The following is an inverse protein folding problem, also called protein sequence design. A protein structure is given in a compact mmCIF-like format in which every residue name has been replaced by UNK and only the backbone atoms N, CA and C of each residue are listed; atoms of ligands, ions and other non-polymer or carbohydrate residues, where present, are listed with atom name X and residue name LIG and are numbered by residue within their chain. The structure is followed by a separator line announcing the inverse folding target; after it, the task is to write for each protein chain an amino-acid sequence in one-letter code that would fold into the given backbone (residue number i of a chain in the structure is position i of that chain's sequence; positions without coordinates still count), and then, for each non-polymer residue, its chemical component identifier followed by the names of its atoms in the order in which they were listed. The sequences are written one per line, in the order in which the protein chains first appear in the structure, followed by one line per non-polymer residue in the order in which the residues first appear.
data_IF_021060657013
#
_entry.id   IF_021060657013
#
_cell.length_a   1.000
_cell.length_b   1.000
_cell.length_c   1.000
_cell.angle_alpha   90.00
_cell.angle_beta   90.00
_cell.angle_gamma   90.00
#
_symmetry.space_group_name_H-M   'P 1'
#
loop_
_entity.id
_entity.type
_entity.pdbx_description
1 polymer ?
#
# COMPACT_ATOMS: atom_id res chain seq x y z
N UNK A 1 -5.68 -6.79 5.83
CA UNK A 1 -4.10 -5.72 6.21
C UNK A 1 -4.55 -4.29 5.00
N UNK A 2 -4.62 -4.77 3.82
CA UNK A 2 -4.32 -3.82 2.36
C UNK A 2 -5.36 -2.71 2.70
N UNK A 3 -6.16 -3.25 3.21
CA UNK A 3 -7.28 -1.73 3.58
C UNK A 3 -6.91 -1.13 4.26
N UNK A 4 -6.67 -1.91 5.69
CA UNK A 4 -6.01 -0.77 6.84
C UNK A 4 -4.65 0.28 6.10
N UNK A 5 -3.98 -0.19 5.61
CA UNK A 5 -2.80 0.60 5.02
C UNK A 5 -2.88 1.46 4.43
N UNK A 6 -3.68 1.50 3.24
CA UNK A 6 -4.45 2.79 2.48
C UNK A 6 -4.36 4.04 3.06
N UNK A 7 -5.54 3.98 4.07
CA UNK A 7 -5.53 5.59 4.90
C UNK A 7 -4.21 5.97 5.71
N UNK A 8 -3.73 4.85 6.21
CA UNK A 8 -2.34 5.26 6.90
C UNK A 8 -1.44 5.54 6.49
N UNK A 9 -0.65 4.76 4.84
CA UNK A 9 -0.25 4.93 3.76
C UNK A 9 -0.58 6.48 3.58
N UNK A 10 -1.58 6.95 3.37
CA UNK A 10 -1.42 8.29 3.16
C UNK A 10 -1.37 9.22 3.77
N UNK A 11 -1.72 9.00 5.15
CA UNK A 11 -0.80 9.79 6.17
C UNK A 11 0.68 10.07 5.92
N UNK A 12 1.15 8.66 6.43
CA UNK A 12 2.75 8.67 6.22
C UNK A 12 3.00 8.11 5.04
N UNK A 13 3.41 9.00 4.05
CA UNK A 13 3.69 9.46 2.84
C UNK A 13 5.70 8.63 2.70
N UNK A 14 6.08 7.61 3.26
CA UNK A 14 7.39 7.31 3.43
C UNK A 14 7.25 5.81 3.70
N UNK A 15 7.81 4.87 2.83
CA UNK A 15 8.04 3.22 3.04
C UNK A 15 9.08 2.59 4.24
N UNK A 16 9.66 3.75 4.19
CA UNK A 16 10.71 3.15 5.69
C UNK A 16 10.26 4.03 7.27
N UNK A 17 9.53 5.19 6.99
CA UNK A 17 8.78 5.52 8.55
C UNK A 17 7.44 4.77 8.53
N UNK A 18 6.65 4.54 7.81
CA UNK A 18 5.63 4.01 8.09
C UNK A 18 5.55 2.30 7.94
N UNK A 19 6.75 1.74 7.24
CA UNK A 19 7.32 -0.01 8.02
C UNK A 19 7.48 0.24 9.64
N UNK A 20 8.76 1.08 9.85
CA UNK A 20 9.41 1.11 11.60
C UNK A 20 8.36 1.17 12.69
N UNK A 21 6.85 1.76 12.09
CA UNK A 21 5.59 2.07 13.11
C UNK A 21 4.89 1.40 13.33
N UNK A 22 4.51 0.45 11.76
CA UNK A 22 3.56 -0.58 11.83
C UNK A 22 3.59 -1.84 11.88
N UNK A 23 5.41 -2.50 11.30
CA UNK A 23 5.18 -3.72 12.11
C UNK A 23 5.77 -3.78 13.16
N UNK A 24 6.12 -3.39 14.03
CA UNK A 24 6.43 -3.41 15.69
C UNK A 24 4.76 -3.97 16.22
N UNK A 25 4.17 -3.12 15.80
CA UNK A 25 2.91 -3.14 16.11
C UNK A 25 1.45 -4.36 15.55
N UNK A 26 2.22 -4.77 13.91
CA UNK A 26 1.32 -5.93 14.16
C UNK A 26 2.06 -7.25 14.74
N UNK A 27 3.46 -7.41 15.12
CA UNK A 27 3.93 -8.52 15.56
C UNK A 27 3.16 -8.46 17.11
N UNK A 28 2.85 -7.31 17.73
CA UNK A 28 2.31 -7.66 19.00
C UNK A 28 0.93 -7.87 18.85
N UNK A 29 0.17 -8.00 18.13
CA UNK A 29 -1.02 -7.99 17.56
C UNK A 29 -1.17 -9.76 16.79
N UNK A 30 0.07 -9.84 16.05
CA UNK A 30 0.02 -11.34 15.94
C UNK A 30 0.10 -12.14 16.84
N UNK A 31 1.01 -12.38 18.36
CA UNK A 31 1.65 -12.78 18.89
C UNK A 31 -0.19 -12.55 19.80
N UNK A 32 -0.53 -11.83 20.03
CA UNK A 32 -1.82 -11.82 21.01
C UNK A 32 -3.01 -12.74 20.60
N UNK A 33 -2.68 -12.49 18.97
CA UNK A 33 -4.72 -13.37 18.06
C UNK A 33 -4.06 -14.92 18.08
N UNK A 34 -3.22 -15.49 17.83
CA UNK A 34 -1.96 -16.38 17.39
C UNK A 34 -2.43 -16.78 16.09
N UNK A 35 -2.30 -15.64 15.67
CA UNK A 35 -2.87 -15.93 13.75
C UNK A 35 -1.43 -15.79 13.04
N UNK A 36 -1.54 -17.09 12.76
CA UNK A 36 -0.22 -17.45 11.90
C UNK A 36 -0.24 -16.68 10.71
N UNK A 37 -0.05 -15.34 10.72
CA UNK A 37 0.45 -14.35 9.28
C UNK A 37 1.90 -14.05 9.10
N UNK A 38 2.63 -16.16 8.46
CA UNK A 38 3.88 -15.68 8.19
C UNK A 38 3.73 -14.05 7.63
N UNK A 39 5.17 -13.53 8.36
CA UNK A 39 5.70 -12.01 8.07
C UNK A 39 5.66 -11.97 6.47
N UNK A 40 5.81 -12.39 5.67
CA UNK A 40 5.82 -12.60 4.14
C UNK A 40 4.46 -11.94 3.64
N UNK A 41 3.18 -12.41 4.38
CA UNK A 41 1.72 -11.96 3.81
C UNK A 41 2.04 -10.12 4.28
N UNK A 42 2.29 -10.18 5.52
CA UNK A 42 1.80 -8.76 5.43
C UNK A 42 2.90 -7.99 5.22
N UNK A 43 4.24 -8.17 5.22
CA UNK A 43 5.01 -7.37 3.66
C UNK A 43 4.27 -7.42 2.62
N UNK A 44 4.33 -8.38 1.84
CA UNK A 44 3.71 -7.91 0.99
C UNK A 44 2.52 -7.13 0.86
N UNK A 45 1.52 -7.51 1.42
CA UNK A 45 0.19 -6.36 1.33
C UNK A 45 0.59 -4.99 1.79
N UNK A 46 2.34 -4.46 2.63
CA UNK A 46 2.22 -3.69 2.88
C UNK A 46 3.04 -2.77 1.32
N UNK A 47 3.39 -3.69 0.64
CA UNK A 47 4.25 -2.98 0.10
C UNK A 47 3.76 -2.62 -1.50
N UNK A 48 2.59 -3.65 -1.37
CA UNK A 48 1.55 -3.46 -2.31
C UNK A 48 0.56 -1.85 -2.05
N UNK A 49 0.34 -2.12 -1.07
CA UNK A 49 -0.35 -0.79 -0.26
C UNK A 49 0.30 0.45 -0.50
N UNK A 50 1.99 0.25 -0.06
CA UNK A 50 2.64 1.67 0.06
C UNK A 50 3.34 2.05 -1.13
N UNK A 51 3.12 1.06 -2.60
CA UNK A 51 3.43 1.42 -3.49
C UNK A 51 2.07 2.60 -3.93
N UNK A 52 1.18 1.87 -3.87
CA UNK A 52 -0.53 2.57 -4.83
C UNK A 52 -0.40 4.03 -4.30
N UNK A 53 -0.22 3.65 -2.95
CA UNK A 53 -0.75 5.36 -1.78
C UNK A 53 0.54 6.46 -2.80
N UNK A 54 1.83 5.87 -2.35
CA UNK A 54 2.68 6.99 -3.11
C UNK A 54 2.34 7.90 -4.44
N UNK A 55 2.00 6.61 -5.43
CA UNK A 55 1.47 7.23 -6.91
C UNK A 55 0.61 8.93 -6.62
N UNK A 56 0.02 9.12 -5.50
CA UNK A 56 -1.19 10.49 -5.57
C UNK A 56 -1.15 11.12 -4.20
N UNK A 57 -0.06 10.61 -3.32
CA UNK A 57 0.10 11.67 -1.85
C UNK A 57 1.16 12.86 -2.30
N UNK A 58 0.37 13.80 -2.03
CA UNK A 58 1.21 15.28 -2.34
C UNK A 58 2.28 15.52 -1.69
N UNK A 59 2.48 14.86 -0.12
CA UNK A 59 3.78 14.78 0.38
C UNK A 59 5.08 13.82 -0.08
N UNK A 60 4.66 12.90 -1.52
CA UNK A 60 5.89 12.80 -2.40
C UNK A 60 6.40 13.37 -3.16
N UNK A 61 7.71 14.15 -2.83
CA UNK A 61 8.40 14.62 -3.50
C UNK A 61 8.62 14.68 -5.38
N UNK A 62 8.35 13.12 -5.20
CA UNK A 62 8.75 12.96 -6.80
C UNK A 62 7.38 13.07 -7.67
N UNK A 63 5.98 12.82 -6.48
CA UNK A 63 4.63 13.10 -7.35
C UNK A 63 4.85 14.94 -7.74
N UNK A 64 4.94 15.50 -6.87
CA UNK A 64 4.66 17.21 -6.70
C UNK A 64 5.86 17.80 -7.80
N UNK A 65 7.08 17.18 -7.52
CA UNK A 65 8.12 17.66 -8.51
C UNK A 65 7.67 17.22 -10.27
N UNK A 66 6.90 16.31 -10.77
CA UNK A 66 6.58 15.95 -12.03
C UNK A 66 4.87 16.75 -12.38
N UNK A 67 3.74 16.93 -10.97
CA UNK A 67 3.06 17.76 -11.19
C UNK A 67 3.66 19.42 -11.56
N UNK A 68 4.83 19.92 -10.75
CA UNK A 68 5.43 20.97 -11.04
C UNK A 68 5.94 20.88 -12.68
N UNK A 69 6.67 20.23 -12.89
CA UNK A 69 6.91 20.19 -14.29
C UNK A 69 6.15 20.37 -15.55
N UNK A 70 5.07 19.31 -15.56
CA UNK A 70 3.94 19.10 -16.39
C UNK A 70 3.19 20.32 -16.33
N UNK A 71 3.64 21.38 -15.24
CA UNK A 71 2.62 22.80 -14.69
C UNK A 71 0.67 22.36 -14.81
N UNK A 72 0.39 20.99 -14.27
CA UNK A 72 -0.59 20.68 -14.41
C UNK A 72 -1.09 20.88 -12.90
N UNK A 73 -2.65 21.26 -12.66
CA UNK A 73 -3.29 21.34 -11.23
C UNK A 73 -3.65 19.75 -10.94
N UNK A 74 -3.06 19.87 -9.72
CA UNK A 74 -3.06 18.85 -8.48
C UNK A 74 -4.76 17.65 -8.71
N UNK A 75 -5.94 18.62 -8.67
CA UNK A 75 -6.95 18.22 -9.00
C UNK A 75 -6.99 17.59 -10.19
N UNK A 76 -6.60 17.73 -11.19
CA UNK A 76 -6.43 17.25 -12.76
C UNK A 76 -5.60 16.18 -13.04
N UNK A 77 -4.22 16.09 -11.90
CA UNK A 77 -3.52 14.94 -11.84
C UNK A 77 -4.23 13.61 -11.10
N UNK A 78 -5.32 13.99 -10.04
CA UNK A 78 -5.90 13.11 -9.37
C UNK A 78 -7.14 12.29 -10.82
N UNK A 79 -7.98 13.45 -11.27
CA UNK A 79 -8.37 12.62 -12.15
C UNK A 79 -8.06 12.02 -13.25
N UNK A 80 -6.82 12.16 -13.83
CA UNK A 80 -5.96 11.25 -14.54
C UNK A 80 -5.55 10.00 -14.56
N UNK A 81 -5.57 10.27 -12.89
CA UNK A 81 -4.58 9.15 -12.00
C UNK A 81 -5.46 8.22 -11.76
N UNK A 82 -6.73 8.40 -11.53
CA UNK A 82 -7.77 7.50 -11.01
C UNK A 82 -7.82 6.31 -12.03
N UNK A 83 -8.16 6.32 -13.32
CA UNK A 83 -8.33 5.12 -14.01
C UNK A 83 -7.16 4.21 -13.76
N UNK A 84 -6.18 4.24 -13.62
CA UNK A 84 -4.40 3.67 -13.29
C UNK A 84 -4.66 2.81 -11.50
N UNK A 85 -5.01 3.89 -10.85
CA UNK A 85 -5.17 3.80 -9.02
C UNK A 85 -6.44 2.33 -9.35
N UNK A 86 -7.60 2.68 -9.68
CA UNK A 86 -8.47 1.48 -10.15
C UNK A 86 -7.99 0.08 -10.40
N UNK A 87 -6.91 0.28 -11.52
CA UNK A 87 -6.27 -1.15 -12.41
C UNK A 87 -5.57 -1.49 -11.27
N UNK A 88 -4.42 -0.77 -10.17
CA UNK A 88 -3.35 -1.24 -9.93
C UNK A 88 -4.12 -1.80 -8.49
N UNK A 89 -5.23 -1.07 -8.08
CA UNK A 89 -5.56 -1.81 -6.58
C UNK A 89 -6.22 -3.02 -7.07
N UNK A 90 -7.74 -3.06 -8.13
CA UNK A 90 -7.88 -4.85 -8.19
C UNK A 90 -6.28 -5.70 -8.57
N UNK A 91 -5.80 -5.36 -9.60
CA UNK A 91 -4.52 -6.17 -9.53
C UNK A 91 -4.13 -6.72 -8.52
N UNK A 92 -3.48 -5.62 -7.60
CA UNK A 92 -2.80 -5.95 -6.36
C UNK A 92 -3.53 -6.95 -5.23
N UNK A 93 -4.97 -6.85 -5.44
CA UNK A 93 -5.91 -7.50 -4.85
C UNK A 93 -6.29 -8.78 -5.19
N UNK A 94 -6.12 -8.96 -6.57
CA UNK A 94 -6.14 -10.36 -7.59
C UNK A 94 -4.90 -11.06 -6.92
N UNK A 95 -3.80 -10.20 -7.09
CA UNK A 95 -2.49 -11.09 -6.94
C UNK A 95 -2.22 -11.31 -5.25
N UNK A 96 -3.08 -11.02 -4.61
CA UNK A 96 -2.74 -10.92 -2.69
C UNK A 96 -3.51 -12.49 -2.42
N UNK A 97 -5.03 -12.17 -3.47
CA UNK A 97 -5.72 -13.14 -3.33
C UNK A 97 -5.64 -14.75 -3.91
N UNK A 98 -5.08 -14.61 -5.01
CA UNK A 98 -3.94 -15.75 -5.63
C UNK A 98 -3.22 -16.02 -4.79
N UNK A 99 -1.92 -15.52 -4.13
CA UNK A 99 -1.36 -15.49 -3.14
C UNK A 99 -1.47 -16.41 -2.21
N UNK A 100 -2.87 -15.99 -1.80
CA UNK A 100 -3.50 -16.28 -0.22
C UNK A 100 -3.97 -17.61 -0.58
N UNK A 101 -5.01 -18.17 -2.13
CA UNK A 101 -5.15 -19.09 -1.98
C UNK A 101 -4.62 -20.04 -2.33
N UNK A 102 -2.61 -19.91 -2.88
CA UNK A 102 -1.68 -21.05 -3.20
C UNK A 102 -1.31 -21.19 -1.83
N UNK A 103 -1.32 -20.44 -0.56
CA UNK A 103 -0.33 -20.29 0.37
C UNK A 103 -1.74 -21.45 1.49
N UNK A 104 -2.43 -21.42 1.02
CA UNK A 104 -3.74 -22.24 1.94
C UNK A 104 -4.04 -23.98 1.40
N UNK A 105 -3.27 -24.31 0.44
CA UNK A 105 -3.28 -25.59 -0.12
C UNK A 105 -1.98 -26.02 -0.05
N UNK A 106 -1.01 -25.41 0.67
CA UNK A 106 -0.05 -26.04 1.06
C UNK A 106 0.81 -26.17 2.56
N UNK A 107 -0.01 -25.50 3.23
CA UNK A 107 -0.34 -25.81 4.62
C UNK A 107 -1.49 -26.51 4.97
#
# INVERSE_FOLDING_TARGET
MFIFFIPLSFLIASTSGFATAVFPLLGGVVIKNNIDILASGSITTFSFTSGLVNLITPTSGIVMCSIAVARMDYAKFIKSMAPYMLILTTSSLALLLIGAAIRKTIV
#
